data_IF_151430739577
#
_entry.id   IF_151430739577
#
_cell.length_a   1.000
_cell.length_b   1.000
_cell.length_c   1.000
_cell.angle_alpha   90.00
_cell.angle_beta   90.00
_cell.angle_gamma   90.00
#
_symmetry.space_group_name_H-M   'P 1'
#
loop_
_entity.id
_entity.type
_entity.pdbx_description
1 polymer ?
#
# COMPACT_ATOMS: atom_id res chain seq x y z
N UNK A 1 -22.83 -5.97 15.90
CA UNK A 1 -22.06 -4.68 15.70
C UNK A 1 -20.53 -4.33 15.87
N UNK A 2 -19.40 -4.92 14.94
CA UNK A 2 -18.45 -4.84 15.51
C UNK A 2 -18.12 -3.36 15.82
N UNK A 3 -17.92 -2.79 17.15
CA UNK A 3 -16.78 -0.92 17.11
C UNK A 3 -15.67 -1.31 17.16
N UNK A 4 -14.93 -1.52 15.37
CA UNK A 4 -13.78 -1.00 14.85
C UNK A 4 -13.51 0.12 15.73
N UNK A 5 -12.26 -0.14 16.87
CA UNK A 5 -12.09 0.29 17.40
C UNK A 5 -10.68 1.29 16.51
N UNK A 6 -11.28 3.23 16.13
CA UNK A 6 -10.00 3.40 15.06
C UNK A 6 -8.24 3.90 15.83
N UNK A 7 -7.71 2.81 15.36
CA UNK A 7 -6.17 3.13 16.12
C UNK A 7 -5.82 4.49 15.95
N UNK A 8 -5.75 5.12 16.64
CA UNK A 8 -4.72 6.17 16.49
C UNK A 8 -4.06 5.91 16.89
N UNK A 9 -2.56 5.70 16.40
CA UNK A 9 -1.59 6.55 16.22
C UNK A 9 -1.18 7.21 16.41
N UNK A 10 -1.57 8.52 17.42
CA UNK A 10 -1.30 9.94 17.09
C UNK A 10 -0.64 9.95 18.68
N UNK A 11 0.77 9.78 18.46
CA UNK A 11 1.70 10.38 19.99
C UNK A 11 2.65 11.44 19.02
N UNK A 12 2.72 12.72 19.70
CA UNK A 12 3.66 13.21 19.64
C UNK A 12 4.95 13.11 18.41
N UNK A 13 5.30 13.04 17.17
CA UNK A 13 6.53 12.75 16.24
C UNK A 13 5.78 11.60 15.72
N UNK A 14 4.73 10.81 15.55
CA UNK A 14 4.37 10.31 14.46
C UNK A 14 3.37 11.13 13.11
N UNK A 15 3.52 10.67 12.17
CA UNK A 15 3.01 10.98 10.96
C UNK A 15 1.88 10.75 10.46
N UNK A 16 1.21 9.43 10.82
CA UNK A 16 0.06 9.12 10.53
C UNK A 16 -1.00 8.95 11.90
N UNK A 17 -2.01 9.72 11.42
CA UNK A 17 -2.82 9.85 12.57
C UNK A 17 -4.25 8.89 12.43
N UNK A 18 -4.78 9.16 11.42
CA UNK A 18 -5.74 7.93 11.12
C UNK A 18 -5.56 7.22 9.39
N UNK A 19 -4.66 6.69 9.33
CA UNK A 19 -4.65 5.77 8.18
C UNK A 19 -5.05 4.65 8.26
N UNK A 20 -6.00 4.54 7.16
CA UNK A 20 -6.76 3.45 7.34
C UNK A 20 -6.59 2.61 5.92
N UNK A 21 -5.83 3.17 4.67
CA UNK A 21 -5.91 2.36 3.79
C UNK A 21 -4.86 2.87 3.44
N UNK A 22 -3.66 2.10 2.82
CA UNK A 22 -2.57 2.02 1.98
C UNK A 22 -2.57 1.58 0.97
N UNK A 23 -1.93 2.39 -0.03
CA UNK A 23 -2.12 2.43 -1.36
C UNK A 23 -0.43 1.75 -1.76
N UNK A 24 -0.25 0.68 -2.45
CA UNK A 24 1.21 0.05 -2.65
C UNK A 24 1.23 -0.27 -4.28
N UNK A 25 1.44 0.65 -4.88
CA UNK A 25 1.92 0.46 -6.66
C UNK A 25 3.69 -0.43 -6.48
N UNK A 26 3.19 -1.30 -7.54
CA UNK A 26 4.46 -2.43 -7.60
C UNK A 26 4.49 -2.35 -9.04
N UNK A 27 5.93 -2.10 -9.61
CA UNK A 27 6.16 -2.66 -10.64
C UNK A 27 7.02 -3.82 -11.17
N UNK A 28 7.37 -4.35 -10.24
CA UNK A 28 7.81 -5.57 -10.43
C UNK A 28 9.39 -5.26 -10.26
N UNK A 29 9.98 -3.99 -9.64
CA UNK A 29 11.55 -4.02 -9.36
C UNK A 29 11.73 -4.21 -8.09
N UNK A 30 13.10 -4.51 -7.92
CA UNK A 30 13.60 -4.22 -6.24
C UNK A 30 13.19 -3.17 -5.38
N UNK A 31 12.98 -2.13 -5.70
CA UNK A 31 12.49 -1.07 -5.15
C UNK A 31 10.77 -1.51 -4.69
N UNK A 32 9.83 -2.02 -5.37
CA UNK A 32 8.62 -2.11 -5.20
C UNK A 32 8.76 -3.34 -4.25
N UNK A 33 9.38 -4.40 -4.34
CA UNK A 33 9.52 -5.57 -3.65
C UNK A 33 9.95 -4.67 -2.03
N UNK A 34 11.17 -3.99 -2.13
CA UNK A 34 11.03 -3.63 -0.70
C UNK A 34 9.79 -2.55 -0.28
N UNK A 35 9.47 -1.54 -1.12
CA UNK A 35 8.24 -1.09 -0.52
C UNK A 35 6.81 -2.28 0.12
N UNK A 36 7.03 -3.24 -0.79
CA UNK A 36 5.88 -3.88 -0.49
C UNK A 36 6.10 -4.47 1.26
N UNK A 37 7.37 -4.64 2.11
CA UNK A 37 7.54 -5.18 3.26
C UNK A 37 7.30 -4.18 3.87
N UNK A 38 7.59 -2.84 3.77
CA UNK A 38 6.96 -1.57 4.47
C UNK A 38 5.89 -1.35 4.66
N UNK A 39 5.00 -0.89 3.18
CA UNK A 39 3.73 -0.93 3.42
C UNK A 39 2.43 -2.48 3.96
N UNK A 40 3.06 -3.62 4.12
CA UNK A 40 2.63 -4.62 5.36
C UNK A 40 3.00 -4.20 6.45
N UNK A 41 4.40 -3.90 6.99
CA UNK A 41 4.15 -3.54 8.09
C UNK A 41 3.54 -2.55 8.66
N UNK A 42 3.54 -1.04 7.70
CA UNK A 42 2.20 -0.52 8.21
C UNK A 42 1.05 -0.54 8.24
N UNK A 43 0.42 -1.64 7.55
CA UNK A 43 -0.63 -1.76 7.15
C UNK A 43 -0.72 -2.92 8.46
N UNK A 44 -0.39 -3.25 9.18
CA UNK A 44 -0.38 -4.14 10.25
C UNK A 44 -0.55 -3.38 11.47
N UNK A 45 0.59 -2.30 11.81
CA UNK A 45 0.59 -1.33 12.38
C UNK A 45 -0.61 -0.63 12.60
N UNK A 46 -1.54 -0.15 11.71
CA UNK A 46 -2.25 0.51 11.63
C UNK A 46 -3.85 0.09 11.79
N UNK A 47 -3.95 -1.13 11.23
CA UNK A 47 -5.30 -2.35 11.04
C UNK A 47 -5.35 -1.37 9.48
N UNK A 48 -4.46 -0.84 8.81
CA UNK A 48 -5.35 -0.69 7.45
C UNK A 48 -5.55 -1.46 6.48
N UNK A 49 -6.33 -1.31 5.65
CA UNK A 49 -6.64 -1.89 4.48
C UNK A 49 -5.72 -2.12 3.32
N UNK A 50 -4.66 -3.19 3.22
CA UNK A 50 -3.31 -2.65 1.80
C UNK A 50 -4.16 -2.63 0.51
N UNK A 51 -3.86 -1.70 -0.50
CA UNK A 51 -4.34 -2.37 -1.88
C UNK A 51 -3.35 -2.03 -2.60
N UNK A 52 -3.15 -2.75 -3.81
CA UNK A 52 -1.83 -3.31 -4.68
C UNK A 52 -2.12 -2.89 -6.15
N UNK A 53 -1.14 -2.05 -6.41
CA UNK A 53 -1.54 -1.53 -7.81
C UNK A 53 -0.75 -1.96 -8.60
N UNK A 54 -0.71 -3.16 -9.62
CA UNK A 54 -0.04 -3.50 -10.31
C UNK A 54 0.33 -2.17 -11.58
N UNK A 55 1.61 -2.14 -12.13
CA UNK A 55 2.42 -0.90 -13.09
C UNK A 55 2.56 -2.17 -14.22
N UNK A 56 2.09 -2.22 -15.19
CA UNK A 56 2.12 -2.56 -16.21
C UNK A 56 2.62 -1.73 -17.45
N UNK A 57 4.02 -2.13 -17.26
CA UNK A 57 4.61 -1.01 -19.04
C UNK A 57 3.95 -1.16 -20.19
N UNK A 58 3.13 -0.34 -20.73
CA UNK A 58 2.54 0.31 -22.02
C UNK A 58 3.23 -0.55 -22.94
N UNK A 59 4.84 -0.24 -23.44
CA UNK A 59 5.49 -0.86 -24.42
C UNK A 59 5.78 -2.53 -24.44
N UNK A 60 5.27 -2.79 -23.75
CA UNK A 60 5.47 -4.65 -23.58
C UNK A 60 4.21 -4.96 -24.03
N UNK A 61 3.13 -4.18 -23.87
CA UNK A 61 1.81 -3.80 -24.75
C UNK A 61 2.35 -4.36 -26.53
N UNK A 62 3.59 -4.12 -26.91
CA UNK A 62 3.65 -4.10 -29.18
C UNK A 62 1.69 -4.26 -28.91
N UNK A 63 1.13 -3.73 -29.52
CA UNK A 63 -0.39 -3.95 -30.09
C UNK A 63 0.28 -5.07 -31.09
N UNK A 64 -0.06 -6.48 -30.53
CA UNK A 64 -0.84 -7.35 -31.19
C UNK A 64 -2.32 -7.07 -32.28
N UNK A 65 -2.36 -5.73 -31.92
CA UNK A 65 -3.50 -5.39 -32.83
C UNK A 65 -3.13 -6.02 -34.37
N UNK A 66 -4.21 -6.97 -35.04
CA UNK A 66 -4.39 -7.44 -36.29
C UNK A 66 -4.31 -6.89 -37.07
#
# INVERSE_FOLDING_TARGET
MFIMEEIHYCAPGHIFCRANKILLTVDGSEGSAKAATVAFEVAEMTKSKLYILHVIPTPIVKQIAM
#
